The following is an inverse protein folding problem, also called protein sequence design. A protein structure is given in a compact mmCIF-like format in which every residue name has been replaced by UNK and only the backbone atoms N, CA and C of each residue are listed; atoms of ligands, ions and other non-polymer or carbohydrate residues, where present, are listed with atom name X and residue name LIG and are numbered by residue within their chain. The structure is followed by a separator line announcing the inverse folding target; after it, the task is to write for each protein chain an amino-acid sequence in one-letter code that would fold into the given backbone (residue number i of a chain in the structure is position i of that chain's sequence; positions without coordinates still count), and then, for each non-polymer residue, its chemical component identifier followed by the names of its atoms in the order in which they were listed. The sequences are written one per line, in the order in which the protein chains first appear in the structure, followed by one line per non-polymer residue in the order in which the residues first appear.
data_IF_756887949021
#
_entry.id   IF_756887949021
#
_cell.length_a   1.000
_cell.length_b   1.000
_cell.length_c   1.000
_cell.angle_alpha   90.00
_cell.angle_beta   90.00
_cell.angle_gamma   90.00
#
_symmetry.space_group_name_H-M   'P 1'
#
loop_
_entity.id
_entity.type
_entity.pdbx_description
1 polymer ?
#
# COMPACT_ATOMS: atom_id res chain seq x y z
N UNK A 1 4.75 -17.72 -14.92
CA UNK A 1 3.07 -17.85 -14.67
C UNK A 1 3.15 -19.11 -14.05
N UNK A 2 3.00 -19.34 -12.58
CA UNK A 2 2.70 -20.65 -12.35
C UNK A 2 1.24 -20.94 -12.02
N UNK A 3 0.38 -22.34 -12.35
CA UNK A 3 -0.53 -22.21 -12.69
C UNK A 3 -1.05 -22.50 -11.39
N UNK A 4 -0.47 -22.42 -10.80
CA UNK A 4 -1.36 -22.34 -8.71
C UNK A 4 -1.83 -21.05 -8.53
N UNK A 5 -1.74 -19.92 -9.14
CA UNK A 5 -2.50 -18.50 -9.74
C UNK A 5 -3.92 -18.42 -9.98
N UNK A 6 -3.77 -19.32 -11.06
CA UNK A 6 -5.30 -19.37 -11.90
C UNK A 6 -6.80 -19.98 -11.56
N UNK A 7 -6.03 -21.07 -10.13
CA UNK A 7 -7.07 -21.58 -9.70
C UNK A 7 -7.77 -21.34 -8.47
N UNK A 8 -7.37 -20.40 -7.93
CA UNK A 8 -7.90 -19.55 -6.46
C UNK A 8 -8.48 -18.87 -6.72
N UNK A 9 -7.76 -17.26 -7.92
CA UNK A 9 -8.36 -16.25 -7.16
C UNK A 9 -9.21 -15.95 -8.88
N UNK A 10 -10.60 -15.40 -8.48
CA UNK A 10 -11.44 -14.84 -10.07
C UNK A 10 -10.36 -14.04 -11.25
N UNK A 11 -10.47 -14.22 -12.11
CA UNK A 11 -9.45 -13.36 -13.21
C UNK A 11 -9.85 -11.62 -13.25
N UNK A 12 -10.79 -11.29 -12.68
CA UNK A 12 -11.78 -10.12 -12.52
C UNK A 12 -10.50 -10.01 -11.24
N UNK A 13 -10.26 -9.84 -10.17
CA UNK A 13 -9.77 -9.84 -8.64
C UNK A 13 -7.70 -9.33 -9.61
N UNK A 14 -7.00 -10.61 -10.42
CA UNK A 14 -6.34 -10.61 -10.75
C UNK A 14 -6.15 -9.24 -11.79
N UNK A 15 -7.39 -8.76 -12.62
CA UNK A 15 -6.84 -7.99 -13.36
C UNK A 15 -7.05 -6.42 -12.31
N UNK A 16 -8.29 -6.52 -11.32
CA UNK A 16 -7.59 -5.18 -10.90
C UNK A 16 -6.70 -4.82 -10.26
N UNK A 17 -5.68 -5.72 -9.30
CA UNK A 17 -4.41 -5.95 -8.85
C UNK A 17 -3.73 -5.15 -10.31
N UNK A 18 -3.20 -6.18 -11.16
CA UNK A 18 -2.47 -5.04 -12.28
C UNK A 18 -3.11 -4.22 -12.76
N UNK A 19 -4.48 -3.08 -12.62
CA UNK A 19 -4.53 -1.90 -12.70
C UNK A 19 -4.22 -1.42 -11.73
N UNK A 20 -4.43 -1.74 -10.76
CA UNK A 20 -3.85 -1.40 -9.49
C UNK A 20 -2.37 -0.62 -9.13
N UNK A 21 -1.51 -1.48 -9.32
CA UNK A 21 -0.01 -1.77 -9.99
C UNK A 21 0.25 -0.51 -10.71
N UNK A 22 -0.08 -0.83 -12.12
CA UNK A 22 0.32 -0.02 -13.10
C UNK A 22 -0.85 1.25 -13.18
N UNK A 23 -1.39 1.89 -11.99
CA UNK A 23 -2.51 2.73 -12.03
C UNK A 23 -3.62 3.20 -13.38
N UNK A 24 -3.80 2.51 -14.20
CA UNK A 24 -4.07 2.55 -15.35
C UNK A 24 -6.33 1.86 -15.03
N UNK A 25 -6.76 2.94 -15.75
CA UNK A 25 -8.23 2.91 -16.11
C UNK A 25 -8.58 3.33 -14.28
N UNK A 26 -9.92 2.04 -13.95
CA UNK A 26 -10.13 2.23 -12.83
C UNK A 26 -9.44 1.70 -11.63
N UNK A 27 -7.92 2.36 -11.57
CA UNK A 27 -7.06 1.14 -10.52
C UNK A 27 -7.25 1.30 -9.31
N UNK A 28 -8.30 1.80 -8.70
CA UNK A 28 -8.47 2.48 -7.37
C UNK A 28 -10.13 1.79 -6.95
N UNK A 29 -10.16 0.41 -7.49
CA UNK A 29 -11.66 -0.50 -7.56
C UNK A 29 -11.42 -1.16 -6.43
N UNK A 30 -9.58 -1.60 -6.48
CA UNK A 30 -9.70 -3.17 -5.16
C UNK A 30 -9.48 -2.28 -3.42
N UNK A 31 -9.20 -0.74 -3.58
CA UNK A 31 -9.37 0.05 -2.98
C UNK A 31 -10.75 -0.01 -1.76
N UNK A 32 -12.07 0.71 -2.93
CA UNK A 32 -13.23 0.59 -2.99
C UNK A 32 -14.45 -0.62 -2.98
N UNK A 33 -13.85 -1.51 -3.41
CA UNK A 33 -15.26 -2.38 -3.72
C UNK A 33 -15.06 -3.55 -2.25
N UNK A 34 -13.59 -3.19 -1.68
CA UNK A 34 -12.79 -4.30 -0.72
C UNK A 34 -12.85 -3.29 0.47
N UNK A 35 -12.98 -4.06 1.77
CA UNK A 35 -12.76 -2.97 3.25
C UNK A 35 -11.67 -2.81 3.57
N UNK A 36 -10.83 -2.09 2.32
CA UNK A 36 -9.50 -2.11 2.43
C UNK A 36 -9.02 -0.66 3.17
N UNK A 37 -8.51 -1.40 4.37
CA UNK A 37 -8.53 0.14 5.18
C UNK A 37 -6.44 0.73 5.09
N UNK A 38 -5.86 -0.30 4.75
CA UNK A 38 -4.37 -0.46 4.39
C UNK A 38 -3.88 -0.90 2.90
N UNK A 39 -2.73 -0.01 2.07
CA UNK A 39 -2.32 -0.44 1.15
C UNK A 39 -0.62 -0.03 1.75
N UNK A 40 0.18 -1.28 1.45
CA UNK A 40 1.64 -1.14 0.94
C UNK A 40 1.93 -1.60 -0.15
N UNK A 41 2.79 -0.52 -0.60
CA UNK A 41 2.89 -0.04 -2.38
C UNK A 41 4.51 0.04 -2.35
N UNK A 42 5.26 -0.34 -3.96
CA UNK A 42 6.45 -0.23 -3.88
C UNK A 42 6.36 1.77 -4.54
N UNK A 43 7.33 2.00 -4.07
CA UNK A 43 7.72 3.68 -4.39
C UNK A 43 7.86 3.62 -5.93
N UNK A 44 8.20 2.72 -6.50
CA UNK A 44 8.38 2.69 -8.00
C UNK A 44 6.85 2.60 -9.12
N UNK A 45 6.11 2.16 -8.29
CA UNK A 45 4.65 1.82 -8.91
C UNK A 45 4.06 2.93 -9.04
N UNK A 46 3.12 2.97 -10.04
CA UNK A 46 2.79 4.23 -10.44
C UNK A 46 1.12 4.52 -9.34
N UNK A 47 0.65 3.40 -8.42
CA UNK A 47 0.40 3.17 -7.35
C UNK A 47 0.96 4.56 -6.26
N UNK A 48 1.88 4.66 -6.10
CA UNK A 48 2.09 5.44 -4.77
C UNK A 48 2.14 6.57 -5.07
N UNK A 49 2.49 7.62 -6.01
CA UNK A 49 1.77 9.25 -6.35
C UNK A 49 0.45 9.04 -6.56
N UNK A 50 -0.54 7.98 -7.02
CA UNK A 50 -2.14 8.12 -6.91
C UNK A 50 -2.49 8.00 -5.51
N UNK A 51 -2.12 7.05 -4.69
CA UNK A 51 -2.40 7.57 -3.04
C UNK A 51 -2.23 8.35 -2.46
N UNK A 52 -0.82 8.83 -2.86
CA UNK A 52 -0.36 10.51 -2.52
C UNK A 52 -1.45 10.89 -2.49
N UNK A 53 -2.06 11.02 -3.71
CA UNK A 53 -3.61 12.07 -4.49
C UNK A 53 -4.88 12.11 -3.93
N UNK A 54 -5.38 10.20 -3.46
CA UNK A 54 -6.17 9.86 -3.15
C UNK A 54 -7.36 10.52 -2.30
N UNK A 55 -8.23 11.17 -1.96
CA UNK A 55 -8.33 11.62 -0.84
C UNK A 55 -9.19 10.72 0.00
N UNK A 56 -8.50 10.83 1.51
CA UNK A 56 -9.06 10.03 2.68
C UNK A 56 -8.14 8.69 3.04
N UNK A 57 -7.04 9.30 2.29
CA UNK A 57 -5.84 8.13 2.39
C UNK A 57 -4.65 9.09 3.10
N UNK A 58 -3.84 8.28 4.21
CA UNK A 58 -2.61 8.81 4.38
C UNK A 58 -1.65 8.34 4.45
N UNK A 59 -0.28 8.87 4.21
CA UNK A 59 1.35 8.04 3.98
C UNK A 59 1.47 8.17 5.78
N UNK A 60 1.13 6.50 6.39
CA UNK A 60 1.99 6.60 7.73
C UNK A 60 3.57 6.48 7.70
N UNK A 61 4.03 5.40 6.94
CA UNK A 61 5.43 4.94 6.75
C UNK A 61 6.29 5.36 5.57
N UNK A 62 6.97 5.35 5.16
CA UNK A 62 7.90 5.07 3.93
C UNK A 62 9.22 4.91 3.87
N UNK A 63 9.85 4.16 3.19
CA UNK A 63 11.43 4.09 3.49
C UNK A 63 11.84 4.15 1.66
N UNK A 64 13.40 3.54 1.65
CA UNK A 64 14.01 3.97 0.23
C UNK A 64 12.59 2.87 -0.97
N UNK A 65 12.01 2.25 -0.51
CA UNK A 65 11.38 0.85 -1.50
C UNK A 65 10.15 0.88 -1.45
N UNK A 66 9.56 1.15 -0.25
CA UNK A 66 7.76 1.23 -0.04
C UNK A 66 7.05 2.08 0.71
N UNK A 67 5.81 2.39 0.96
CA UNK A 67 5.57 2.89 1.81
C UNK A 67 4.05 2.22 1.68
N UNK A 68 3.78 2.87 3.23
CA UNK A 68 2.14 1.99 4.19
C UNK A 68 1.41 3.42 3.77
N UNK A 69 0.51 3.57 3.50
CA UNK A 69 -0.59 4.44 3.61
C UNK A 69 -1.87 3.69 4.41
N UNK A 70 -3.16 4.40 4.65
CA UNK A 70 -4.24 3.97 5.91
C UNK A 70 -5.23 5.21 5.40
N UNK A 71 -6.42 4.32 5.57
CA UNK A 71 -7.89 4.82 5.75
C UNK A 71 -7.78 6.29 6.87
N UNK A 72 -7.66 7.71 6.35
CA UNK A 72 -7.90 8.55 7.54
C UNK A 72 -8.97 8.14 8.81
N UNK A 73 -9.94 7.20 8.48
CA UNK A 73 -10.98 7.23 9.68
C UNK A 73 -10.31 5.80 10.37
N UNK A 74 -9.45 4.85 9.72
CA UNK A 74 -8.67 3.73 10.19
C UNK A 74 -8.61 3.97 11.74
N UNK A 75 -9.20 2.74 12.71
CA UNK A 75 -9.39 3.24 13.90
C UNK A 75 -7.56 3.23 14.53
N UNK A 76 -6.99 2.10 14.14
CA UNK A 76 -5.57 1.66 14.23
C UNK A 76 -4.12 2.62 13.84
N UNK A 77 -4.30 3.51 13.05
CA UNK A 77 -3.93 4.86 12.22
C UNK A 77 -2.93 5.05 13.23
N UNK A 78 -3.03 5.86 14.81
CA UNK A 78 -2.52 6.35 15.35
C UNK A 78 -1.49 4.83 16.18
N UNK A 79 -1.73 3.63 16.06
CA UNK A 79 -0.69 2.73 16.53
C UNK A 79 0.40 2.62 15.17
N UNK A 80 -0.53 2.61 13.42
CA UNK A 80 0.47 2.56 13.20
C UNK A 80 1.87 3.56 12.52
N UNK A 81 1.22 4.78 12.85
CA UNK A 81 2.38 5.90 12.75
C UNK A 81 3.33 6.03 14.21
N UNK A 82 2.86 5.46 15.33
CA UNK A 82 3.78 5.12 16.80
C UNK A 82 4.98 4.23 15.93
N UNK A 83 4.65 2.69 15.18
CA UNK A 83 5.24 1.51 15.12
C UNK A 83 6.38 2.39 14.06
N UNK A 84 6.08 2.87 13.03
CA UNK A 84 6.50 3.77 12.09
C UNK A 84 7.81 4.52 12.38
N UNK A 85 7.57 5.49 13.75
CA UNK A 85 8.25 6.58 14.10
C UNK A 85 9.53 5.47 14.98
N UNK A 86 8.97 4.08 15.84
CA UNK A 86 10.15 3.27 16.28
C UNK A 86 10.75 2.44 15.04
N UNK A 87 10.29 2.13 13.93
CA UNK A 87 11.05 1.65 13.07
C UNK A 87 12.10 2.53 12.25
N UNK A 88 11.58 3.42 11.93
CA UNK A 88 12.67 4.43 11.74
C UNK A 88 13.80 5.12 12.46
N UNK A 89 13.58 4.98 13.73
CA UNK A 89 14.64 5.31 15.01
C UNK A 89 15.58 4.15 14.78
N UNK A 90 14.65 2.79 15.10
CA UNK A 90 16.10 1.72 15.21
C UNK A 90 16.46 1.30 13.82
N UNK A 91 16.44 2.04 12.50
CA UNK A 91 17.35 1.98 11.36
C UNK A 91 18.16 2.84 11.60
N UNK A 92 18.00 3.85 11.78
CA UNK A 92 19.14 5.14 12.39
C UNK A 92 20.32 4.13 13.42
N UNK A 93 19.81 3.90 14.52
CA UNK A 93 20.79 3.35 15.18
C UNK A 93 21.39 1.79 14.71
N UNK A 94 20.92 1.28 13.11
CA UNK A 94 21.63 0.52 12.92
C UNK A 94 22.30 0.86 11.56
N UNK A 95 22.73 1.57 11.51
CA UNK A 95 23.68 2.45 10.65
C UNK A 95 24.92 3.20 11.23
N UNK A 96 26.09 1.66 10.91
CA UNK A 96 27.50 1.86 11.27
C UNK A 96 27.64 2.66 10.78
N UNK A 97 28.94 3.47 11.82
CA UNK A 97 29.59 4.57 10.55
C UNK A 97 30.77 4.43 10.35
#
# INVERSE_FOLDING_TARGET
MDGRRETVYPEEVYQMNIRFMTGQGEWDTLLEQYPTDMALVRKVDATYNLLRCKPGWVLVYEDDISALFVRQDFRYRRALEEAATRIAEEAVSLRFP
#
